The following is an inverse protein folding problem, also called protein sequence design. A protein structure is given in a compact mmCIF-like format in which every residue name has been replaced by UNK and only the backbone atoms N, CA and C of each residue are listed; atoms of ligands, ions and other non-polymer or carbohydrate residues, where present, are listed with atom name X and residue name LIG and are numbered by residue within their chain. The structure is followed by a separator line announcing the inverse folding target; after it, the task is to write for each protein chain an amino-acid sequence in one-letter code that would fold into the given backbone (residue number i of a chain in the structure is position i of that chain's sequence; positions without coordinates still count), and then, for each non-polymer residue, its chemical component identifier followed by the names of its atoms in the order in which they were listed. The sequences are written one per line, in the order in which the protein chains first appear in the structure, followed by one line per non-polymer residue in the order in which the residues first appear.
data_IF_650586949543
#
_entry.id   IF_650586949543
#
_cell.length_a   1.000
_cell.length_b   1.000
_cell.length_c   1.000
_cell.angle_alpha   90.00
_cell.angle_beta   90.00
_cell.angle_gamma   90.00
#
_symmetry.space_group_name_H-M   'P 1'
#
loop_
_entity.id
_entity.type
_entity.pdbx_description
1 polymer ?
#
# COMPACT_ATOMS: atom_id res chain seq x y z
N UNK A 1 -11.24 -2.19 8.74
CA UNK A 1 -11.28 -1.26 7.73
C UNK A 1 -10.30 -0.90 6.98
N UNK A 2 -10.64 -1.57 5.72
CA UNK A 2 -9.89 -1.41 4.63
C UNK A 2 -9.81 -0.38 3.34
N UNK A 3 -9.12 -0.21 2.87
CA UNK A 3 -9.30 0.73 1.18
C UNK A 3 -8.59 -0.51 0.58
N UNK A 4 -9.33 -0.57 -0.39
CA UNK A 4 -9.06 -1.80 -1.43
C UNK A 4 -9.73 -1.02 -2.80
N UNK A 5 -9.02 -1.41 -4.22
CA UNK A 5 -9.23 -1.46 -5.56
C UNK A 5 -8.71 -2.34 -6.09
N UNK A 6 -9.37 -2.55 -7.43
CA UNK A 6 -9.88 -3.06 -8.60
C UNK A 6 -9.17 -2.71 -10.01
N UNK A 7 -8.41 -2.77 -10.79
CA UNK A 7 -8.12 -1.96 -11.89
C UNK A 7 -8.15 -2.95 -13.12
N UNK A 8 -8.60 -3.55 -13.91
CA UNK A 8 -8.58 -4.22 -15.33
C UNK A 8 -8.02 -3.93 -16.15
N UNK A 9 -7.32 -4.94 -15.84
CA UNK A 9 -5.73 -4.36 -17.20
C UNK A 9 -6.16 -5.59 -18.56
N UNK A 10 -5.56 -4.85 -19.41
CA UNK A 10 -6.04 -5.38 -20.88
C UNK A 10 -4.84 -5.37 -21.51
N UNK A 11 -4.38 -6.61 -22.41
CA UNK A 11 -3.52 -6.82 -22.95
C UNK A 11 -2.37 -8.12 -22.25
N UNK A 12 -1.15 -7.73 -22.44
CA UNK A 12 0.06 -8.55 -21.81
C UNK A 12 0.56 -7.64 -21.03
N UNK A 13 0.38 -8.04 -19.68
CA UNK A 13 0.48 -7.57 -18.32
C UNK A 13 1.92 -8.44 -17.82
N UNK A 14 3.41 -7.43 -17.96
CA UNK A 14 3.99 -8.30 -17.16
C UNK A 14 4.31 -8.01 -15.63
N UNK A 15 3.63 -9.07 -15.14
CA UNK A 15 3.55 -9.39 -13.91
C UNK A 15 4.51 -9.52 -13.09
N UNK A 16 6.24 -9.47 -13.53
CA UNK A 16 7.63 -9.18 -12.62
C UNK A 16 7.23 -8.03 -12.74
N UNK A 17 7.49 -6.98 -13.42
CA UNK A 17 7.53 -5.67 -13.76
C UNK A 17 6.53 -4.84 -12.49
N UNK A 18 5.29 -5.57 -12.54
CA UNK A 18 4.21 -4.92 -12.05
C UNK A 18 4.22 -5.35 -10.43
N UNK A 19 5.26 -6.68 -10.42
CA UNK A 19 5.16 -7.03 -9.07
C UNK A 19 6.75 -6.05 -8.13
N UNK A 20 7.43 -5.78 -9.15
CA UNK A 20 8.94 -4.85 -8.96
C UNK A 20 8.16 -3.82 -8.46
N UNK A 21 7.23 -3.29 -9.47
CA UNK A 21 6.79 -1.64 -9.34
C UNK A 21 6.30 -1.58 -7.78
N UNK A 22 5.16 -2.19 -7.26
CA UNK A 22 4.73 -2.61 -6.23
C UNK A 22 5.55 -2.46 -4.90
N UNK A 23 6.65 -3.41 -5.16
CA UNK A 23 7.74 -3.65 -4.33
C UNK A 23 8.76 -2.06 -3.95
N UNK A 24 8.77 -1.62 -5.15
CA UNK A 24 9.59 -0.39 -5.24
C UNK A 24 8.61 0.95 -4.25
N UNK A 25 7.65 0.64 -4.49
CA UNK A 25 6.39 2.07 -3.82
C UNK A 25 6.44 1.65 -2.57
N UNK A 26 6.74 0.20 -1.88
CA UNK A 26 6.89 -0.02 -0.59
C UNK A 26 8.17 -0.08 0.09
N UNK A 27 9.07 0.35 -0.76
CA UNK A 27 10.29 0.85 -0.13
C UNK A 27 10.09 2.10 -0.03
N UNK A 28 9.68 3.21 -0.70
CA UNK A 28 10.25 4.36 -1.25
C UNK A 28 8.80 4.75 0.48
N UNK A 29 7.79 4.35 0.39
CA UNK A 29 6.65 5.10 1.63
C UNK A 29 6.74 4.35 2.59
N UNK A 30 7.50 5.30 3.67
CA UNK A 30 7.41 4.39 5.09
C UNK A 30 6.66 4.19 5.63
N UNK A 31 5.50 5.02 5.34
CA UNK A 31 4.00 4.18 6.26
C UNK A 31 3.52 2.97 5.69
N UNK A 32 4.05 2.60 4.36
CA UNK A 32 3.42 1.04 3.90
C UNK A 32 4.28 -0.09 4.38
N UNK A 33 5.74 -0.07 5.11
CA UNK A 33 6.45 -0.76 5.77
C UNK A 33 6.32 -0.24 7.51
N UNK A 34 5.35 0.27 7.92
CA UNK A 34 4.99 0.08 8.97
C UNK A 34 4.06 -0.38 9.86
N UNK A 35 4.39 -1.36 11.32
CA UNK A 35 3.58 -2.15 11.96
C UNK A 35 3.66 -0.99 12.94
N UNK A 36 2.19 -1.38 13.53
CA UNK A 36 1.45 -0.42 15.20
C UNK A 36 1.67 -2.03 16.41
N UNK A 37 2.99 -1.49 16.97
CA UNK A 37 3.18 -2.80 18.59
C UNK A 37 2.89 -1.89 19.54
N UNK A 38 2.14 -2.68 20.62
CA UNK A 38 2.03 -2.35 22.27
C UNK A 38 3.01 -2.81 22.96
N UNK A 39 3.59 -1.54 23.65
CA UNK A 39 4.71 -1.90 24.73
C UNK A 39 3.92 -3.03 25.79
N UNK A 40 4.88 -3.00 27.10
CA UNK A 40 4.16 -3.31 28.07
C UNK A 40 3.08 -2.92 28.66
N UNK A 41 3.44 -1.26 28.51
CA UNK A 41 2.01 -0.69 29.12
C UNK A 41 1.28 -0.45 28.74
N UNK A 42 1.15 -1.24 27.11
CA UNK A 42 -0.23 -0.80 26.32
C UNK A 42 -0.23 0.04 25.39
N UNK A 43 1.14 1.01 25.34
CA UNK A 43 1.08 2.47 24.71
C UNK A 43 1.74 1.63 23.29
N UNK A 44 0.35 1.86 21.92
CA UNK A 44 0.91 1.64 20.57
C UNK A 44 1.77 3.11 20.56
N UNK A 45 3.05 1.88 19.26
CA UNK A 45 4.10 2.69 18.59
C UNK A 45 4.21 2.14 17.40
N UNK A 46 4.28 3.21 16.60
CA UNK A 46 4.70 3.00 14.71
C UNK A 46 6.14 2.61 14.57
N UNK A 47 6.46 1.07 14.53
CA UNK A 47 7.58 0.79 13.69
C UNK A 47 8.00 0.57 12.51
N UNK A 48 8.85 1.30 12.25
CA UNK A 48 9.07 1.02 10.67
C UNK A 48 10.21 0.10 10.62
N UNK A 49 9.79 -0.60 9.69
CA UNK A 49 10.84 -1.77 9.06
C UNK A 49 11.75 -1.39 8.08
N UNK A 50 13.36 -1.64 7.69
CA UNK A 50 13.57 -1.13 7.25
C UNK A 50 13.94 -1.65 5.96
N UNK A 51 13.21 -2.86 5.90
CA UNK A 51 12.97 -3.31 4.36
C UNK A 51 11.75 -3.71 4.74
N UNK A 52 10.69 -3.54 3.48
CA UNK A 52 9.14 -3.43 3.30
C UNK A 52 8.95 -4.97 2.64
N UNK A 53 7.91 -5.45 2.74
CA UNK A 53 7.44 -6.73 2.31
C UNK A 53 6.46 -6.54 1.88
N UNK A 54 6.13 -7.28 0.63
CA UNK A 54 4.84 -7.38 0.14
C UNK A 54 4.36 -8.82 -0.29
N UNK A 55 3.20 -8.68 0.71
CA UNK A 55 2.36 -9.72 0.45
C UNK A 55 1.51 -10.03 -1.02
N UNK A 56 2.69 -10.82 -1.87
CA UNK A 56 1.93 -10.73 -3.48
C UNK A 56 1.06 -12.10 -4.00
N UNK A 57 0.03 -11.68 -4.48
CA UNK A 57 -0.78 -13.23 -4.96
C UNK A 57 -1.09 -13.20 -6.38
N UNK A 58 -0.23 -14.22 -7.15
CA UNK A 58 -0.76 -14.04 -8.25
C UNK A 58 -1.07 -16.03 -8.62
N UNK A 59 -2.24 -15.82 -9.07
CA UNK A 59 -2.83 -16.68 -9.56
C UNK A 59 -3.99 -17.21 -11.11
N UNK A 60 -3.65 -17.82 -12.30
CA UNK A 60 -4.58 -17.89 -13.37
C UNK A 60 -5.56 -18.48 -12.87
N UNK A 61 -6.88 -17.64 -13.58
CA UNK A 61 -8.40 -18.50 -12.70
C UNK A 61 -9.49 -17.94 -14.41
N UNK A 62 -10.30 -19.02 -13.74
CA UNK A 62 -11.34 -18.87 -14.67
C UNK A 62 -12.39 -17.27 -14.31
N UNK A 63 -12.60 -16.59 -15.51
CA UNK A 63 -13.41 -15.22 -15.28
C UNK A 63 -14.04 -15.39 -14.23
N UNK A 64 -15.14 -16.71 -13.95
CA UNK A 64 -15.99 -17.02 -13.13
C UNK A 64 -15.84 -16.47 -11.42
N UNK A 65 -14.20 -16.55 -11.08
CA UNK A 65 -13.36 -17.17 -9.91
C UNK A 65 -12.97 -15.72 -9.34
N UNK A 66 -13.05 -15.00 -10.36
CA UNK A 66 -11.35 -14.31 -10.29
C UNK A 66 -12.37 -12.97 -9.75
N UNK A 67 -13.56 -12.49 -9.26
CA UNK A 67 -14.39 -11.34 -8.22
C UNK A 67 -14.54 -12.15 -6.85
N UNK A 68 -14.43 -13.47 -6.73
CA UNK A 68 -14.32 -14.37 -4.97
C UNK A 68 -12.69 -14.21 -5.07
N UNK A 69 -11.80 -14.62 -5.85
CA UNK A 69 -10.51 -14.19 -5.36
C UNK A 69 -10.04 -12.41 -5.02
N UNK A 70 -10.80 -12.14 -5.75
CA UNK A 70 -10.60 -10.53 -5.30
C UNK A 70 -10.95 -10.13 -4.10
N UNK A 71 -12.59 -10.40 -4.00
CA UNK A 71 -12.80 -10.29 -2.59
C UNK A 71 -12.23 -10.94 -1.78
N UNK A 72 -11.84 -12.03 -1.09
CA UNK A 72 -11.23 -12.74 -0.49
C UNK A 72 -10.10 -12.45 -0.68
N UNK A 73 -8.95 -11.55 -1.09
CA UNK A 73 -7.71 -10.66 -1.10
C UNK A 73 -8.24 -9.68 0.24
N UNK A 74 -8.99 -8.85 -0.80
CA UNK A 74 -9.50 -7.32 -0.25
C UNK A 74 -10.39 -7.40 0.74
N UNK A 75 -10.82 -8.39 1.78
CA UNK A 75 -11.61 -8.49 2.93
C UNK A 75 -10.86 -9.27 4.10
N UNK A 76 -9.52 -9.76 3.51
CA UNK A 76 -8.62 -10.74 4.27
C UNK A 76 -8.15 -9.73 5.83
N UNK A 77 -8.70 -10.04 6.64
CA UNK A 77 -8.17 -8.94 8.24
C UNK A 77 -6.80 -8.64 8.17
N UNK A 78 -6.06 -7.92 8.48
CA UNK A 78 -4.79 -7.14 8.92
C UNK A 78 -4.00 -7.04 10.43
N UNK A 79 -3.03 -7.84 10.50
CA UNK A 79 -2.61 -7.78 11.89
C UNK A 79 -1.70 -6.60 11.72
N UNK A 80 -1.97 -5.34 12.45
CA UNK A 80 -1.37 -4.33 12.65
C UNK A 80 0.01 -4.66 13.38
N UNK A 81 0.06 -5.37 14.01
CA UNK A 81 1.37 -6.00 14.65
C UNK A 81 2.33 -6.58 14.46
N UNK A 82 1.97 -6.95 12.83
CA UNK A 82 3.06 -8.00 12.37
C UNK A 82 3.36 -7.58 11.04
N UNK A 83 2.06 -6.87 10.31
CA UNK A 83 2.66 -6.35 8.91
C UNK A 83 2.30 -7.46 7.86
N UNK A 84 2.82 -7.33 6.52
CA UNK A 84 3.15 -5.75 5.87
C UNK A 84 1.15 -5.42 5.85
N UNK A 85 1.10 -4.07 5.92
CA UNK A 85 -0.39 -3.30 6.00
C UNK A 85 -0.72 -3.25 4.21
N UNK A 86 -0.26 -3.39 3.41
CA UNK A 86 -0.48 -3.46 2.24
C UNK A 86 -0.13 -4.96 1.26
N UNK A 87 -1.23 -5.15 0.69
CA UNK A 87 -1.22 -6.42 0.08
C UNK A 87 -1.63 -6.43 -1.69
N UNK A 88 -1.38 -6.76 -2.72
CA UNK A 88 -1.61 -6.64 -3.94
C UNK A 88 -1.73 -8.07 -4.53
N UNK A 89 -2.70 -8.37 -5.76
CA UNK A 89 -2.99 -9.33 -6.64
C UNK A 89 -3.17 -8.82 -7.93
N UNK A 90 -2.61 -10.47 -8.46
CA UNK A 90 -3.08 -10.25 -9.94
C UNK A 90 -3.47 -11.55 -10.45
N UNK A 91 -4.86 -11.08 -10.87
CA UNK A 91 -5.27 -12.50 -11.48
C UNK A 91 -5.44 -12.77 -12.85
N UNK A 92 -4.62 -12.97 -13.81
CA UNK A 92 -5.07 -13.43 -15.33
C UNK A 92 -6.60 -14.15 -15.42
N UNK A 93 -7.36 -13.83 -16.42
CA UNK A 93 -8.25 -15.09 -16.78
C UNK A 93 -7.46 -15.59 -17.51
N UNK A 94 -8.08 -17.01 -17.60
CA UNK A 94 -7.72 -18.08 -18.31
C UNK A 94 -8.04 -18.02 -20.02
N UNK A 95 -8.89 -16.89 -20.24
CA UNK A 95 -9.01 -16.27 -21.33
C UNK A 95 -7.83 -15.33 -21.83
N UNK A 96 -7.50 -14.95 -22.83
CA UNK A 96 -6.02 -14.45 -23.24
C UNK A 96 -6.62 -12.88 -22.93
N UNK A 97 -5.89 -12.30 -22.74
CA UNK A 97 -5.38 -10.70 -22.96
C UNK A 97 -6.56 -9.79 -22.13
N UNK A 98 -6.52 -10.45 -20.36
CA UNK A 98 -7.32 -9.61 -19.52
C UNK A 98 -6.55 -10.40 -18.01
N UNK A 99 -6.46 -9.63 -17.00
CA UNK A 99 -6.50 -9.54 -15.69
C UNK A 99 -6.97 -8.95 -14.59
N UNK A 100 -7.31 -8.58 -13.78
CA UNK A 100 -7.59 -7.81 -12.48
C UNK A 100 -6.37 -8.07 -11.51
N UNK A 101 -5.71 -6.65 -11.54
CA UNK A 101 -5.03 -6.60 -10.62
C UNK A 101 -5.45 -5.58 -9.40
N UNK A 102 -5.12 -6.13 -8.33
CA UNK A 102 -5.91 -5.59 -7.08
C UNK A 102 -5.24 -5.55 -6.09
N UNK A 103 -4.99 -4.14 -5.21
CA UNK A 103 -4.76 -3.82 -4.06
C UNK A 103 -5.33 -3.57 -3.17
N UNK A 104 -4.73 -3.68 -1.84
CA UNK A 104 -6.06 -3.89 -0.40
C UNK A 104 -5.03 -3.36 0.40
N UNK A 105 -5.25 -1.97 1.38
CA UNK A 105 -4.31 -1.62 2.57
C UNK A 105 -4.60 -1.18 3.54
N UNK A 106 -4.37 -1.87 4.89
CA UNK A 106 -5.29 -0.60 5.78
C UNK A 106 -5.31 0.68 5.97
N UNK A 107 -6.61 1.16 6.43
CA UNK A 107 -7.07 2.72 6.32
C UNK A 107 -5.82 3.48 7.30
N UNK A 108 -5.40 2.45 8.14
CA UNK A 108 -4.80 3.08 9.49
C UNK A 108 -2.52 3.59 8.42
N UNK A 109 -2.56 3.53 7.04
CA UNK A 109 -1.26 3.89 6.53
C UNK A 109 -1.95 4.30 5.27
N UNK A 110 -2.95 4.59 4.73
CA UNK A 110 -3.47 4.86 3.55
C UNK A 110 -4.74 6.23 3.95
N UNK A 111 -5.03 6.95 3.00
CA UNK A 111 -6.09 7.91 3.00
C UNK A 111 -6.67 7.78 0.88
N UNK A 112 -7.66 8.65 0.93
CA UNK A 112 -8.04 8.96 -0.38
C UNK A 112 -7.41 9.51 -1.32
N UNK A 113 -6.32 10.33 -0.56
CA UNK A 113 -5.37 11.34 -1.73
C UNK A 113 -4.35 10.51 -2.23
N UNK A 114 -3.63 9.50 -0.65
CA UNK A 114 -2.68 8.80 -0.87
C UNK A 114 -2.66 7.70 -2.16
N UNK A 115 -4.03 7.17 -1.97
CA UNK A 115 -4.48 6.18 -3.00
C UNK A 115 -3.81 6.54 -4.44
N UNK A 116 -4.46 8.00 -4.58
CA UNK A 116 -3.91 8.35 -5.82
C UNK A 116 -2.57 8.53 -6.59
N UNK A 117 -1.74 9.05 -5.86
CA UNK A 117 -0.16 8.88 -5.22
C UNK A 117 0.55 7.90 -5.99
N UNK A 118 -0.05 6.23 -5.27
CA UNK A 118 0.35 5.52 -5.26
C UNK A 118 0.21 4.63 -6.92
N UNK A 119 -0.60 5.02 -6.72
CA UNK A 119 -1.49 4.60 -8.96
C UNK A 119 -0.24 5.62 -9.68
N UNK A 120 -0.04 6.99 -9.28
CA UNK A 120 0.60 7.45 -10.36
C UNK A 120 2.37 6.88 -10.37
N UNK A 121 2.43 6.75 -8.71
CA UNK A 121 3.77 6.15 -9.56
C UNK A 121 4.25 4.55 -9.62
N UNK A 122 3.04 3.83 -9.51
CA UNK A 122 2.99 2.18 -9.74
C UNK A 122 2.54 2.71 -11.36
N UNK A 123 2.43 3.67 -12.24
CA UNK A 123 2.18 3.80 -13.74
C UNK A 123 3.90 3.97 -13.97
N UNK A 124 4.73 5.03 -13.34
CA UNK A 124 5.86 5.25 -13.70
C UNK A 124 6.61 3.99 -13.51
N UNK A 125 6.43 3.43 -12.17
CA UNK A 125 7.67 2.25 -11.67
C UNK A 125 7.55 0.73 -12.85
N UNK A 126 5.89 0.80 -13.38
CA UNK A 126 5.92 -0.21 -14.00
C UNK A 126 6.36 0.25 -15.34
N UNK A 127 5.99 1.33 -16.43
CA UNK A 127 6.56 1.65 -17.35
C UNK A 127 8.12 1.70 -17.30
N UNK A 128 8.93 2.43 -15.93
CA UNK A 128 9.94 1.82 -16.39
C UNK A 128 10.69 0.72 -16.46
N UNK A 129 10.25 -0.30 -15.75
CA UNK A 129 10.31 -1.66 -15.25
C UNK A 129 10.16 -2.26 -16.62
N UNK A 130 8.93 -2.18 -17.88
CA UNK A 130 8.91 -2.85 -18.77
C UNK A 130 9.81 -2.24 -19.64
N UNK A 131 10.36 -0.52 -20.12
CA UNK A 131 10.98 0.12 -20.82
C UNK A 131 12.21 -0.52 -20.82
N UNK A 132 12.59 -1.11 -19.43
CA UNK A 132 14.20 -1.20 -19.00
C UNK A 132 15.21 0.52 -18.63
N UNK A 133 14.25 1.52 -18.27
CA UNK A 133 14.66 2.40 -18.47
C UNK A 133 14.57 3.24 -16.83
N UNK A 134 16.00 3.69 -16.57
CA UNK A 134 15.97 4.11 -14.95
C UNK A 134 14.91 5.59 -14.66
N UNK A 135 13.93 4.74 -13.54
CA UNK A 135 12.95 5.85 -12.99
C UNK A 135 13.81 6.92 -11.80
N UNK A 136 13.75 7.94 -12.24
CA UNK A 136 13.96 8.96 -10.80
C UNK A 136 12.98 10.05 -10.49
N UNK A 137 12.32 9.56 -8.85
CA UNK A 137 11.09 10.05 -8.60
C UNK A 137 12.37 11.35 -7.56
N UNK A 138 11.41 12.05 -7.56
CA UNK A 138 11.89 13.60 -6.67
C UNK A 138 12.08 12.49 -5.08
N UNK A 139 12.60 13.07 -4.03
CA UNK A 139 12.86 12.55 -3.13
C UNK A 139 11.79 12.97 -1.75
N UNK A 140 10.84 12.02 -1.41
CA UNK A 140 9.87 12.79 -0.80
C UNK A 140 10.53 13.73 0.52
N UNK A 141 10.15 15.00 0.54
CA UNK A 141 10.56 15.79 1.30
C UNK A 141 10.42 15.80 2.66
N UNK A 142 9.52 14.94 2.93
CA UNK A 142 8.77 14.76 4.45
C UNK A 142 8.13 13.31 4.04
N UNK A 143 8.50 11.82 5.17
CA UNK A 143 7.60 11.27 5.70
C UNK A 143 6.63 11.24 6.75
N UNK A 144 5.73 10.10 6.48
CA UNK A 144 4.60 10.01 7.85
C UNK A 144 5.10 10.39 9.20
N UNK A 145 6.18 9.47 9.55
CA UNK A 145 7.16 9.55 10.73
C UNK A 145 7.60 11.01 11.18
N UNK A 146 7.93 11.55 10.45
CA UNK A 146 7.93 13.51 10.46
C UNK A 146 6.72 14.30 10.70
N UNK A 147 5.61 14.23 10.35
CA UNK A 147 4.22 14.76 10.18
C UNK A 147 3.39 14.23 11.52
N UNK A 148 3.72 12.61 11.84
CA UNK A 148 3.18 12.53 13.14
C UNK A 148 3.90 12.75 14.17
N UNK A 149 5.46 12.69 14.28
CA UNK A 149 6.10 13.69 15.37
C UNK A 149 5.77 15.26 15.35
N UNK A 150 5.91 15.85 14.18
CA UNK A 150 5.08 17.41 13.99
C UNK A 150 3.83 17.44 15.00
N UNK A 151 2.98 16.74 15.00
CA UNK A 151 1.09 16.69 14.90
C UNK A 151 1.46 16.60 16.55
N UNK A 152 2.01 15.71 17.28
CA UNK A 152 2.42 15.24 18.32
C UNK A 152 2.86 16.45 19.14
N UNK A 153 4.12 17.40 18.44
CA UNK A 153 4.37 18.18 19.39
C UNK A 153 3.26 19.68 19.41
N UNK A 154 2.64 20.22 18.10
CA UNK A 154 1.64 20.73 18.56
C UNK A 154 0.92 20.41 18.68
N UNK A 155 0.49 19.29 19.40
CA UNK A 155 -0.43 18.69 20.09
C UNK A 155 -0.43 19.51 21.93
N UNK A 156 1.04 19.02 22.23
CA UNK A 156 2.01 19.49 23.16
C UNK A 156 1.85 20.57 24.18
N UNK A 157 2.02 21.51 23.16
CA UNK A 157 2.26 22.92 22.76
C UNK A 157 1.10 23.82 23.12
N UNK A 158 -0.14 22.76 23.51
CA UNK A 158 -1.24 23.84 24.25
C UNK A 158 -2.16 23.65 23.19
N UNK A 159 -2.66 23.17 22.00
CA UNK A 159 -3.25 23.10 21.13
C UNK A 159 -4.41 22.45 21.10
N UNK A 160 -4.20 20.95 22.34
CA UNK A 160 -4.81 20.13 22.69
C UNK A 160 -6.20 20.73 24.07
N UNK A 161 -5.91 21.51 24.49
CA UNK A 161 -7.19 22.58 25.50
C UNK A 161 -7.99 22.98 24.16
N UNK A 162 -7.78 23.86 23.67
CA UNK A 162 -8.11 24.62 22.20
C UNK A 162 -9.37 24.05 21.52
N UNK A 163 -8.78 22.41 21.10
CA UNK A 163 -9.77 21.53 20.06
C UNK A 163 -10.76 20.91 21.11
N UNK A 164 -10.19 20.85 22.62
CA UNK A 164 -12.06 20.05 23.77
C UNK A 164 -12.59 21.38 23.74
N UNK A 165 -12.51 22.29 23.73
CA UNK A 165 -13.22 23.42 24.27
C UNK A 165 -14.36 23.55 22.84
N UNK A 166 -14.50 22.66 21.84
CA UNK A 166 -15.97 22.88 20.51
C UNK A 166 -16.81 21.99 21.03
#
# INVERSE_FOLDING_TARGET
YHVAGGLWLNGDVDASALKASVEAIVARHEVLRTRFVADDAGQVQQWIEPQGTLDWQEASLPATQIADAARVLASRPFDLAQGPLLRAGLFPTQEAGKSLFVLAMHHIVSDGWSVRVLLEELVAHYRAAVLKEPLKLAALPVQYADYAAWQRDWLEAGEREQQLTY
#
